data_IF_432018034078
#
_entry.id   IF_432018034078
#
_cell.length_a   1.000
_cell.length_b   1.000
_cell.length_c   1.000
_cell.angle_alpha   90.00
_cell.angle_beta   90.00
_cell.angle_gamma   90.00
#
_symmetry.space_group_name_H-M   'P 1'
#
loop_
_entity.id
_entity.type
_entity.pdbx_description
1 polymer ?
#
# COMPACT_ATOMS: atom_id res chain seq x y z
N UNK A 1 11.08 11.78 -4.40
CA UNK A 1 10.21 11.72 -2.68
C UNK A 1 9.16 12.51 -2.32
N UNK A 2 9.64 13.79 -2.90
CA UNK A 2 8.60 14.88 -2.85
C UNK A 2 6.81 14.32 -3.51
N UNK A 3 6.24 14.06 -3.99
CA UNK A 3 5.15 13.63 -4.91
C UNK A 3 4.96 12.14 -3.88
N UNK A 4 5.67 11.13 -3.55
CA UNK A 4 4.99 9.84 -3.27
C UNK A 4 4.90 10.33 -1.56
N UNK A 5 6.32 10.79 -1.09
CA UNK A 5 6.00 10.42 0.94
C UNK A 5 5.53 11.98 1.56
N UNK A 6 5.96 13.37 0.79
CA UNK A 6 5.72 14.64 1.37
C UNK A 6 4.26 14.43 1.00
N UNK A 7 4.08 14.23 -0.15
CA UNK A 7 2.17 14.17 -1.11
C UNK A 7 1.11 13.30 0.10
N UNK A 8 1.97 12.52 0.74
CA UNK A 8 1.26 11.65 1.67
C UNK A 8 0.99 12.36 2.95
N UNK A 9 2.45 12.66 3.03
CA UNK A 9 2.41 12.94 5.04
C UNK A 9 2.08 14.36 4.79
N UNK A 10 1.94 15.05 4.21
CA UNK A 10 0.98 16.76 4.32
C UNK A 10 0.03 16.93 4.35
N UNK A 11 -0.90 16.28 3.21
CA UNK A 11 -2.52 15.69 3.68
C UNK A 11 -2.97 15.02 4.90
N UNK A 12 -2.17 13.87 5.31
CA UNK A 12 -2.04 13.34 6.69
C UNK A 12 -1.84 14.55 7.69
N UNK A 13 -0.72 14.82 8.12
CA UNK A 13 -1.35 16.63 8.70
C UNK A 13 -2.05 17.38 8.76
N UNK A 14 -2.90 17.95 7.52
CA UNK A 14 -3.84 18.73 7.81
C UNK A 14 -5.24 17.81 7.96
N UNK A 15 -5.48 16.52 8.07
CA UNK A 15 -6.97 15.97 7.80
C UNK A 15 -6.52 15.56 10.03
N UNK A 16 -6.00 15.00 10.41
CA UNK A 16 -5.72 14.41 11.73
C UNK A 16 -6.28 15.31 12.58
N UNK A 17 -5.98 16.79 13.29
CA UNK A 17 -6.55 17.21 13.46
C UNK A 17 -8.46 17.53 14.06
N UNK A 18 -8.56 17.61 12.56
CA UNK A 18 -10.18 17.66 12.31
C UNK A 18 -10.56 15.51 12.62
N UNK A 19 -9.93 15.03 12.14
CA UNK A 19 -10.31 13.75 12.79
C UNK A 19 -10.15 13.05 14.30
N UNK A 20 -9.08 13.35 14.76
CA UNK A 20 -9.05 13.83 16.37
C UNK A 20 -10.12 14.27 17.12
N UNK A 21 -10.66 15.70 16.78
CA UNK A 21 -11.92 16.11 17.17
C UNK A 21 -13.24 15.36 17.00
N UNK A 22 -13.22 14.77 15.86
CA UNK A 22 -14.81 13.92 15.27
C UNK A 22 -14.74 12.83 16.18
N UNK A 23 -13.81 12.28 16.40
CA UNK A 23 -13.10 10.97 17.20
C UNK A 23 -13.36 9.44 16.41
N UNK A 24 -13.39 10.39 14.60
CA UNK A 24 -13.48 9.45 13.97
C UNK A 24 -13.24 9.27 12.59
N UNK A 25 -12.19 8.77 11.73
CA UNK A 25 -12.04 9.15 10.52
C UNK A 25 -10.92 7.72 9.19
N UNK A 26 -10.72 8.13 8.25
CA UNK A 26 -10.57 6.99 6.79
C UNK A 26 -9.51 8.03 6.57
N UNK A 27 -8.32 7.10 6.66
CA UNK A 27 -7.22 7.26 5.57
C UNK A 27 -6.76 6.26 4.79
N UNK A 28 -7.24 7.07 3.27
CA UNK A 28 -6.10 5.31 2.47
C UNK A 28 -5.05 6.09 1.21
N UNK A 29 -4.11 5.37 1.80
CA UNK A 29 -3.23 5.91 1.29
C UNK A 29 -2.54 4.24 -0.28
N UNK A 30 -2.39 5.39 -0.95
CA UNK A 30 -1.93 4.56 -2.56
C UNK A 30 -0.29 4.29 -2.56
N UNK A 31 -0.03 2.88 -2.10
CA UNK A 31 1.00 2.46 -1.88
C UNK A 31 1.54 1.19 -3.19
N UNK A 32 1.74 0.35 -3.90
CA UNK A 32 2.69 -0.77 -4.68
C UNK A 32 3.57 -1.80 -4.08
N UNK A 33 4.03 -2.31 -5.52
CA UNK A 33 4.87 -4.00 -5.16
C UNK A 33 6.01 -3.58 -5.02
N UNK A 34 6.84 -1.90 -4.79
CA UNK A 34 7.88 -1.44 -4.56
C UNK A 34 7.98 -1.52 -3.07
N UNK A 35 6.79 -1.85 -2.23
CA UNK A 35 6.77 -1.50 -0.61
C UNK A 35 7.45 -2.81 -0.21
N UNK A 36 7.15 -3.88 -0.62
CA UNK A 36 7.12 -5.02 -0.18
C UNK A 36 8.64 -5.91 -0.88
N UNK A 37 8.67 -5.52 -2.05
CA UNK A 37 9.52 -6.13 -3.06
C UNK A 37 10.77 -4.95 -3.68
N UNK A 38 11.83 -5.68 -3.94
CA UNK A 38 13.26 -4.57 -4.04
C UNK A 38 12.39 -4.59 -6.11
N UNK A 39 13.14 -3.37 -6.15
CA UNK A 39 12.62 -3.02 -7.65
C UNK A 39 14.20 -2.78 -8.39
N UNK A 40 14.96 -3.49 -8.90
CA UNK A 40 16.27 -2.82 -9.55
C UNK A 40 15.62 -1.91 -10.04
N UNK A 41 16.62 -0.82 -10.31
CA UNK A 41 16.76 0.30 -11.14
C UNK A 41 15.61 1.56 -10.93
N UNK A 42 15.31 0.90 -9.93
CA UNK A 42 13.54 2.15 -9.75
C UNK A 42 13.51 2.10 -8.11
N UNK A 43 14.75 2.38 -7.42
CA UNK A 43 15.24 1.54 -6.32
C UNK A 43 14.76 2.91 -5.66
N UNK A 44 14.82 4.18 -6.14
CA UNK A 44 14.04 5.62 -5.34
C UNK A 44 12.65 5.47 -5.09
N UNK A 45 12.01 4.86 -6.25
CA UNK A 45 10.68 4.46 -6.71
C UNK A 45 9.95 3.60 -4.98
N UNK A 46 11.15 2.48 -5.06
CA UNK A 46 10.32 1.55 -4.23
C UNK A 46 10.67 2.01 -3.07
N UNK A 47 11.65 2.98 -2.36
CA UNK A 47 11.96 3.33 -1.32
C UNK A 47 10.50 4.26 -0.62
N UNK A 48 10.45 5.01 -1.60
CA UNK A 48 9.14 5.90 -1.54
C UNK A 48 7.94 5.07 -0.85
N UNK A 49 8.01 4.22 -1.68
CA UNK A 49 6.50 3.22 -1.50
C UNK A 49 6.68 2.51 -0.34
N UNK A 50 7.79 2.28 0.40
CA UNK A 50 8.14 1.29 1.40
C UNK A 50 8.04 2.60 2.74
N UNK A 51 8.69 3.50 2.06
CA UNK A 51 8.29 4.97 3.60
C UNK A 51 6.70 5.12 3.70
N UNK A 52 5.84 5.41 2.46
CA UNK A 52 4.51 5.55 2.79
C UNK A 52 3.90 4.35 3.41
N UNK A 53 4.17 3.34 3.32
CA UNK A 53 3.48 1.97 4.44
C UNK A 53 3.83 2.05 5.47
N UNK A 54 5.45 2.48 5.88
CA UNK A 54 5.95 2.81 7.18
C UNK A 54 4.91 3.97 8.04
N UNK A 55 5.24 4.77 7.50
CA UNK A 55 4.03 6.10 7.86
C UNK A 55 3.18 5.50 7.92
N UNK A 56 2.20 4.93 7.29
CA UNK A 56 0.38 4.41 7.13
C UNK A 56 0.52 3.55 8.29
N UNK A 57 1.53 2.21 8.83
CA UNK A 57 1.66 1.99 10.34
C UNK A 57 1.47 2.25 11.61
N UNK A 58 2.64 3.43 11.66
CA UNK A 58 3.00 4.54 12.54
C UNK A 58 2.09 5.42 12.91
N UNK A 59 1.16 5.88 11.66
CA UNK A 59 -0.27 6.79 11.92
C UNK A 59 -1.28 5.86 12.39
N UNK A 60 -1.15 4.66 12.06
CA UNK A 60 -2.04 3.61 12.75
C UNK A 60 -1.87 3.33 13.78
N UNK A 61 -1.18 3.30 14.28
CA UNK A 61 -0.88 3.01 16.29
C UNK A 61 -1.42 4.05 16.65
N UNK A 62 -0.66 5.38 16.22
CA UNK A 62 -1.31 6.88 16.77
C UNK A 62 -2.78 7.11 16.97
N UNK A 63 -3.40 6.81 15.64
CA UNK A 63 -4.72 7.51 16.06
C UNK A 63 -5.52 6.46 16.39
N UNK A 64 -5.63 4.89 16.47
CA UNK A 64 -6.05 3.72 17.56
C UNK A 64 -7.33 4.27 18.16
N UNK A 65 -6.29 5.00 19.20
CA UNK A 65 -7.81 5.44 20.20
C UNK A 65 -8.47 6.82 19.83
N UNK A 66 -7.87 7.72 18.91
CA UNK A 66 -9.16 8.27 18.12
C UNK A 66 -10.35 7.57 17.51
N UNK A 67 -10.32 6.45 17.12
CA UNK A 67 -11.23 5.61 16.08
C UNK A 67 -10.66 5.80 14.75
N UNK A 68 -9.51 6.56 14.21
CA UNK A 68 -9.04 6.74 13.03
C UNK A 68 -8.38 5.96 12.48
N UNK A 69 -9.06 5.12 11.77
CA UNK A 69 -8.25 3.57 10.69
C UNK A 69 -7.31 4.38 9.10
N UNK A 70 -6.20 3.84 10.01
CA UNK A 70 -5.42 4.40 7.99
C UNK A 70 -4.67 2.82 7.49
N UNK A 71 -4.80 2.88 6.60
CA UNK A 71 -4.48 1.81 5.76
C UNK A 71 -3.99 1.96 4.39
N UNK A 72 -3.14 1.20 3.93
CA UNK A 72 -2.92 1.42 2.39
C UNK A 72 -3.06 0.65 1.40
N UNK A 73 -3.36 0.69 0.09
CA UNK A 73 -3.73 0.03 -0.89
C UNK A 73 -2.25 -0.07 -1.95
N UNK A 74 -2.79 -1.55 -2.56
CA UNK A 74 -1.59 -1.65 -3.58
C UNK A 74 -2.35 -2.18 -4.63
N UNK A 75 -2.59 -1.30 -5.35
CA UNK A 75 -4.02 -1.33 -6.17
C UNK A 75 -3.48 -2.34 -8.07
N UNK A 76 -2.60 -2.53 -7.96
CA UNK A 76 -1.93 -3.75 -8.90
C UNK A 76 -0.81 -2.93 -10.00
N UNK A 77 -1.15 -3.59 -11.17
CA UNK A 77 -0.12 -3.13 -12.31
C UNK A 77 -1.42 -2.28 -13.14
N UNK A 78 -1.24 -0.57 -13.17
CA UNK A 78 -2.32 -0.21 -13.48
C UNK A 78 -1.51 0.55 -14.81
N UNK A 79 -2.19 0.43 -15.94
CA UNK A 79 -2.08 1.34 -17.16
C UNK A 79 -1.67 2.51 -17.17
N UNK A 80 -1.08 3.61 -16.44
CA UNK A 80 -1.17 4.87 -16.59
C UNK A 80 0.03 5.27 -16.72
N UNK A 81 0.68 6.92 -17.01
CA UNK A 81 1.66 7.91 -17.26
C UNK A 81 2.70 6.94 -17.15
N UNK A 82 2.62 6.20 -15.93
CA UNK A 82 4.22 5.64 -15.41
C UNK A 82 4.80 5.23 -16.41
N UNK A 83 3.92 4.21 -16.56
CA UNK A 83 4.08 2.98 -17.77
C UNK A 83 4.42 3.41 -18.76
N UNK A 84 3.88 4.47 -19.59
CA UNK A 84 4.46 5.22 -20.92
C UNK A 84 5.42 6.00 -20.34
N UNK A 85 5.85 5.94 -19.47
CA UNK A 85 7.17 7.13 -19.18
C UNK A 85 8.26 5.98 -19.22
N UNK A 86 8.33 4.71 -18.58
CA UNK A 86 8.95 3.24 -18.38
C UNK A 86 9.12 3.32 -19.52
N UNK A 87 8.25 2.78 -21.06
CA UNK A 87 8.71 2.45 -22.17
C UNK A 87 9.29 3.77 -22.83
N UNK A 88 9.20 4.96 -22.86
CA UNK A 88 9.72 6.59 -23.21
C UNK A 88 10.90 5.88 -22.96
N UNK A 89 11.33 5.65 -21.52
CA UNK A 89 12.64 5.69 -20.71
C UNK A 89 13.70 4.61 -21.92
N UNK A 90 13.33 3.35 -22.22
CA UNK A 90 13.77 2.87 -22.75
C UNK A 90 14.37 1.57 -21.53
N UNK A 91 14.83 0.30 -22.50
CA UNK A 91 15.36 -0.99 -21.78
C UNK A 91 16.25 -0.56 -20.90
N UNK A 92 17.62 -0.01 -21.44
CA UNK A 92 18.76 0.49 -20.98
C UNK A 92 18.64 1.21 -20.08
N UNK A 93 17.63 2.19 -19.73
CA UNK A 93 17.21 3.05 -18.18
C UNK A 93 16.82 2.34 -17.23
N UNK A 94 15.48 1.64 -17.58
CA UNK A 94 14.79 1.23 -16.53
C UNK A 94 15.14 -0.68 -16.51
N UNK A 95 15.88 -0.90 -17.11
CA UNK A 95 16.23 -2.32 -17.03
C UNK A 95 15.38 -3.62 -18.17
N UNK A 96 15.97 -4.44 -18.85
CA UNK A 96 15.49 -5.20 -19.42
C UNK A 96 13.79 -5.97 -18.72
N UNK A 97 14.31 -6.36 -18.14
CA UNK A 97 13.04 -7.69 -17.40
C UNK A 97 11.60 -6.71 -16.66
N UNK A 98 11.73 -5.47 -16.18
CA UNK A 98 11.09 -4.58 -16.12
C UNK A 98 10.07 -3.64 -17.38
N UNK A 99 11.39 -3.30 -18.26
CA UNK A 99 10.81 -2.97 -19.84
C UNK A 99 9.81 -3.60 -20.22
N UNK A 100 10.18 -5.13 -20.15
CA UNK A 100 9.08 -6.14 -20.90
C UNK A 100 7.91 -6.79 -20.09
N UNK A 101 8.27 -6.44 -18.52
CA UNK A 101 7.07 -6.80 -17.86
C UNK A 101 5.64 -5.42 -17.92
N UNK A 102 6.05 -4.01 -18.48
CA UNK A 102 5.19 -3.16 -18.30
C UNK A 102 4.68 -2.99 -19.61
N UNK A 103 5.86 -3.72 -21.18
CA UNK A 103 5.19 -3.60 -22.52
C UNK A 103 4.25 -4.52 -22.31
N UNK A 104 4.22 -5.71 -21.72
CA UNK A 104 3.09 -6.82 -21.67
C UNK A 104 1.82 -6.44 -20.89
N UNK A 105 2.09 -5.38 -20.07
CA UNK A 105 0.98 -4.60 -18.98
C UNK A 105 0.39 -3.76 -20.31
N UNK A 106 0.93 -3.38 -21.03
CA UNK A 106 0.23 -1.77 -21.86
C UNK A 106 -0.41 -3.12 -23.01
N UNK A 107 0.16 -4.10 -23.41
CA UNK A 107 -0.47 -5.00 -24.30
C UNK A 107 -1.58 -5.88 -24.43
N UNK A 108 -1.87 -6.42 -23.23
CA UNK A 108 -2.29 -7.43 -22.78
C UNK A 108 -3.16 -7.40 -21.95
N UNK A 109 -3.61 -5.99 -21.25
CA UNK A 109 -4.31 -5.58 -20.16
C UNK A 109 -3.48 -5.96 -18.58
N UNK A 110 -3.78 -4.46 -18.13
CA UNK A 110 -3.63 -4.14 -16.62
C UNK A 110 -4.43 -4.46 -15.71
N UNK A 111 -4.04 -3.96 -14.40
CA UNK A 111 -5.43 -4.41 -13.63
C UNK A 111 -6.42 -3.31 -13.66
N UNK A 112 -7.59 -3.46 -13.78
CA UNK A 112 -8.68 -2.87 -13.63
C UNK A 112 -8.35 -1.42 -12.61
N UNK A 113 -8.56 -0.15 -13.09
CA UNK A 113 -8.77 1.27 -11.67
C UNK A 113 -9.70 0.75 -11.60
N UNK A 114 -10.87 -0.05 -11.61
CA UNK A 114 -12.13 -0.38 -10.93
C UNK A 114 -11.67 -1.15 -9.51
N UNK A 115 -10.84 -2.05 -9.77
CA UNK A 115 -10.46 -3.02 -8.50
C UNK A 115 -10.19 -1.75 -7.06
N UNK A 116 -8.89 -0.85 -7.46
CA UNK A 116 -8.42 -0.38 -6.95
C UNK A 116 -9.19 0.66 -6.08
N UNK A 117 -9.99 1.12 -6.92
CA UNK A 117 -11.21 2.25 -6.58
C UNK A 117 -12.23 1.58 -5.64
N UNK A 118 -12.64 0.35 -5.90
CA UNK A 118 -13.74 -0.64 -5.23
C UNK A 118 -12.99 -1.01 -3.65
N UNK A 119 -11.86 -0.98 -3.40
CA UNK A 119 -10.51 -1.45 -2.28
C UNK A 119 -11.34 0.00 -1.88
N UNK A 120 -10.46 1.17 -2.31
CA UNK A 120 -10.81 2.51 -1.69
C UNK A 120 -12.01 2.83 -0.97
N UNK A 121 -12.80 2.32 -1.55
CA UNK A 121 -14.19 2.47 -1.42
C UNK A 121 -14.35 1.78 0.10
N UNK A 122 -13.90 0.69 -0.03
CA UNK A 122 -14.66 -0.58 0.80
C UNK A 122 -13.85 -0.11 2.47
N UNK A 123 -12.57 0.38 1.96
CA UNK A 123 -11.75 1.04 3.23
C UNK A 123 -12.24 1.91 4.16
N UNK A 124 -13.03 2.67 3.13
CA UNK A 124 -13.36 4.26 3.46
C UNK A 124 -14.97 4.15 3.84
N UNK A 125 -15.72 2.62 4.05
CA UNK A 125 -16.77 2.63 4.35
C UNK A 125 -16.91 2.18 6.31
N UNK A 126 -18.03 1.96 6.44
CA UNK A 126 -18.77 1.40 7.90
C UNK A 126 -17.87 -0.09 7.79
N UNK A 127 -17.85 -0.92 6.85
CA UNK A 127 -17.86 -2.05 7.25
C UNK A 127 -16.44 -2.67 7.19
N UNK A 128 -15.08 -1.56 6.61
CA UNK A 128 -14.24 -1.49 7.45
C UNK A 128 -13.44 -1.12 8.65
N UNK A 129 -14.36 -0.54 9.50
CA UNK A 129 -14.12 0.10 10.78
C UNK A 129 -13.74 -0.81 11.69
N UNK A 130 -12.28 -0.02 12.49
CA UNK A 130 -11.59 -0.97 13.48
C UNK A 130 -10.82 -2.10 12.20
N UNK A 131 -10.25 -2.08 10.79
CA UNK A 131 -9.19 -2.64 10.52
C UNK A 131 -7.93 -1.65 10.05
N UNK A 132 -7.49 -1.54 10.71
CA UNK A 132 -6.17 -0.28 10.76
C UNK A 132 -4.99 -0.94 10.62
N UNK A 133 -3.49 0.01 9.91
CA UNK A 133 -2.00 -0.54 10.16
C UNK A 133 -2.58 -1.65 9.00
N UNK A 134 -3.09 -1.65 7.89
CA UNK A 134 -3.00 -3.21 6.65
C UNK A 134 -2.72 -2.47 5.35
N UNK A 135 -1.17 -3.21 4.64
CA UNK A 135 -1.36 -2.80 3.51
C UNK A 135 -2.03 -4.04 2.50
N UNK A 136 -2.92 -3.41 1.78
CA UNK A 136 -3.87 -4.47 1.39
C UNK A 136 -3.78 -4.00 -0.27
N UNK A 137 -3.89 -5.63 -1.43
CA UNK A 137 -3.59 -5.94 -2.45
C UNK A 137 -4.85 -5.86 -2.95
N UNK A 138 -5.34 -4.71 -3.78
CA UNK A 138 -6.39 -4.86 -4.53
C UNK A 138 -6.86 -6.24 -5.31
N UNK A 139 -5.86 -7.20 -5.92
CA UNK A 139 -5.64 -7.48 -6.99
C UNK A 139 -5.49 -9.17 -6.45
N UNK A 140 -5.02 -9.04 -5.16
CA UNK A 140 -4.47 -10.46 -4.73
C UNK A 140 -5.25 -10.76 -3.51
N UNK A 141 -5.42 -9.71 -2.70
CA UNK A 141 -6.38 -10.15 -0.88
C UNK A 141 -7.43 -10.25 -1.23
N UNK A 142 -8.73 -10.89 -0.17
CA UNK A 142 -9.72 -11.37 0.05
C UNK A 142 -10.43 -10.25 0.50
N UNK A 143 -10.41 -8.61 0.20
CA UNK A 143 -10.42 -7.53 1.03
C UNK A 143 -11.72 -7.66 1.18
N UNK A 144 -12.69 -7.76 0.09
CA UNK A 144 -14.32 -8.14 0.34
C UNK A 144 -14.78 -8.56 1.72
N UNK A 145 -14.11 -9.57 2.22
CA UNK A 145 -14.36 -10.21 3.57
C UNK A 145 -13.56 -10.10 4.58
N UNK A 146 -12.78 -9.11 4.81
CA UNK A 146 -11.64 -8.60 5.54
C UNK A 146 -12.32 -8.03 6.85
N UNK A 147 -13.45 -7.39 7.12
CA UNK A 147 -14.57 -7.34 7.74
C UNK A 147 -14.98 -8.75 8.98
N UNK A 148 -14.93 -9.80 8.50
CA UNK A 148 -14.80 -11.12 9.05
C UNK A 148 -13.99 -11.81 9.80
N UNK A 149 -12.55 -10.85 9.35
CA UNK A 149 -11.19 -11.52 10.23
C UNK A 149 -10.61 -10.36 10.93
N UNK A 150 -11.59 -8.74 11.52
CA UNK A 150 -10.54 -8.07 11.90
C UNK A 150 -10.28 -8.60 13.09
N UNK A 151 -10.59 -9.34 14.15
CA UNK A 151 -10.00 -9.79 15.22
C UNK A 151 -8.08 -10.06 15.18
N UNK A 152 -8.40 -11.09 13.37
CA UNK A 152 -7.48 -11.64 13.19
C UNK A 152 -5.93 -10.77 12.96
N UNK A 153 -6.57 -9.82 12.20
CA UNK A 153 -6.18 -8.84 11.84
C UNK A 153 -5.53 -7.59 12.77
N UNK A 154 -6.44 -7.60 13.81
CA UNK A 154 -6.23 -6.73 15.11
C UNK A 154 -5.36 -7.66 16.09
N UNK A 155 -4.61 -8.77 15.99
CA UNK A 155 -4.10 -9.58 16.78
C UNK A 155 -2.68 -9.90 16.16
N UNK A 156 -2.77 -9.54 15.09
CA UNK A 156 -1.79 -9.95 13.88
C UNK A 156 -1.18 -9.38 13.16
N UNK A 157 0.04 -9.50 12.66
CA UNK A 157 0.83 -8.86 11.68
C UNK A 157 0.82 -9.23 10.06
N UNK A 158 -0.27 -9.52 9.68
CA UNK A 158 -1.32 -10.00 8.62
C UNK A 158 -0.91 -8.57 7.81
N UNK A 159 -0.88 -8.91 6.57
CA UNK A 159 -0.51 -7.37 5.97
C UNK A 159 0.03 -6.03 6.30
N UNK A 160 0.97 -6.21 7.08
CA UNK A 160 2.15 -5.48 7.95
C UNK A 160 3.48 -5.68 7.32
N UNK A 161 4.43 -4.36 7.30
CA UNK A 161 5.74 -4.71 6.92
C UNK A 161 6.18 -5.42 8.10
N UNK A 162 6.68 -5.79 8.29
CA UNK A 162 8.13 -6.78 9.36
C UNK A 162 9.64 -7.06 8.84
N UNK A 163 10.52 -7.10 10.28
CA UNK A 163 11.58 -8.06 9.82
C UNK A 163 10.54 -9.89 9.84
N UNK A 164 11.13 -10.43 9.00
CA UNK A 164 10.85 -11.66 9.01
C UNK A 164 12.57 -12.25 9.80
N UNK A 165 12.35 -13.43 10.73
CA UNK A 165 13.14 -14.23 11.14
C UNK A 165 13.31 -15.50 11.05
N UNK A 166 14.66 -16.17 11.52
CA UNK A 166 14.34 -17.84 11.13
C UNK A 166 13.58 -18.18 11.83
N UNK A 167 12.44 -18.58 12.60
CA UNK A 167 12.02 -18.45 13.49
C UNK A 167 10.49 -18.82 12.70
N UNK A 168 10.28 -17.20 12.37
CA UNK A 168 8.78 -17.41 11.06
C UNK A 168 9.02 -18.52 10.03
N UNK A 169 9.88 -19.41 9.96
CA UNK A 169 10.37 -20.27 8.94
C UNK A 169 10.26 -21.46 9.40
N UNK A 170 10.25 -21.62 10.72
CA UNK A 170 10.16 -22.37 11.67
C UNK A 170 12.33 -23.31 11.22
N UNK A 171 12.89 -22.08 11.25
CA UNK A 171 14.20 -22.50 11.36
C UNK A 171 14.70 -21.67 13.19
N UNK A 172 15.71 -22.52 13.55
CA UNK A 172 16.46 -22.22 14.58
C UNK A 172 17.99 -22.06 14.35
N UNK A 173 18.17 -20.70 14.43
CA UNK A 173 19.91 -20.31 14.42
C UNK A 173 20.69 -20.63 15.75
N UNK A 174 21.29 -21.15 15.68
CA UNK A 174 22.39 -20.95 17.15
C UNK A 174 23.19 -20.17 17.06
#
# INVERSE_FOLDING_TARGET
MDINLFGVLLPCRAVIPHFKKAGRGKIVILSGGGATNPLPQISAYAASKAAVVRLMETLAEELRKFNVDVNAIAPGALATRLVDEVLAAGPEKVGAAFYEKNKVWKEKGATPLELGAALAVYLAGAESNGITGKLISAQWDPWKTLHEHREALAKSDIYCLRRIVPEDRGQKWN
#
